data_IF_768770734606
#
_entry.id   IF_768770734606
#
_cell.length_a   1.000
_cell.length_b   1.000
_cell.length_c   1.000
_cell.angle_alpha   90.00
_cell.angle_beta   90.00
_cell.angle_gamma   90.00
#
_symmetry.space_group_name_H-M   'P 1'
#
loop_
_entity.id
_entity.type
_entity.pdbx_description
1 polymer ?
#
# COMPACT_ATOMS: atom_id res chain seq x y z
N UNK A 1 13.36 12.96 28.56
CA UNK A 1 12.76 11.95 28.13
C UNK A 1 13.83 10.54 28.79
N UNK A 2 13.24 9.59 29.36
CA UNK A 2 14.30 8.57 29.60
C UNK A 2 14.39 7.12 28.68
N UNK A 3 15.62 7.31 28.64
CA UNK A 3 15.65 6.20 27.25
C UNK A 3 15.13 4.99 27.19
N UNK A 4 15.07 4.17 28.50
CA UNK A 4 13.78 3.11 28.37
C UNK A 4 12.54 3.77 27.92
N UNK A 5 11.86 4.69 28.48
CA UNK A 5 11.04 5.25 28.08
C UNK A 5 10.72 5.30 26.71
N UNK A 6 11.92 5.49 25.59
CA UNK A 6 12.22 5.92 24.57
C UNK A 6 11.89 4.33 23.82
N UNK A 7 13.08 3.99 24.41
CA UNK A 7 12.67 2.27 23.80
C UNK A 7 11.66 1.30 23.65
N UNK A 8 11.17 1.44 25.26
CA UNK A 8 9.74 0.82 25.22
C UNK A 8 8.68 1.70 23.71
N UNK A 9 8.28 3.01 23.73
CA UNK A 9 7.75 3.03 22.75
C UNK A 9 8.05 3.17 21.63
N UNK A 10 9.04 3.05 21.08
CA UNK A 10 9.74 2.43 19.60
C UNK A 10 9.16 0.64 19.59
N UNK A 11 9.13 0.15 20.86
CA UNK A 11 8.67 -1.46 21.21
C UNK A 11 7.49 -1.60 20.63
N UNK A 12 6.50 -0.92 21.18
CA UNK A 12 5.02 -0.69 21.40
C UNK A 12 4.77 -0.32 19.38
N UNK A 13 5.55 0.79 18.87
CA UNK A 13 4.93 1.05 17.73
C UNK A 13 5.41 0.67 16.32
N UNK A 14 6.58 -0.31 17.21
CA UNK A 14 6.90 -1.81 16.07
C UNK A 14 5.58 -2.57 16.00
N UNK A 15 5.05 -2.95 17.31
CA UNK A 15 4.43 -3.74 17.51
C UNK A 15 2.87 -3.32 16.85
N UNK A 16 2.77 -2.61 17.02
CA UNK A 16 1.21 -1.85 16.37
C UNK A 16 1.50 -1.69 14.74
N UNK A 17 2.96 -1.70 14.03
CA UNK A 17 2.72 -1.56 13.01
C UNK A 17 2.66 -2.78 12.20
N UNK A 18 3.19 -3.93 13.19
CA UNK A 18 3.08 -5.26 12.40
C UNK A 18 1.61 -6.04 12.58
N UNK A 19 0.85 -5.60 13.68
CA UNK A 19 -0.60 -6.09 13.73
C UNK A 19 -1.38 -5.32 12.59
N UNK A 20 -0.84 -4.21 12.35
CA UNK A 20 -1.71 -3.09 10.93
C UNK A 20 -1.41 -3.58 10.19
N UNK A 21 -0.23 -4.23 9.90
CA UNK A 21 0.46 -5.41 8.69
C UNK A 21 -0.36 -6.43 8.14
N UNK A 22 -0.36 -7.01 9.23
CA UNK A 22 -1.51 -8.67 9.80
C UNK A 22 -2.67 -8.57 9.19
N UNK A 23 -2.82 -7.44 8.68
CA UNK A 23 -4.71 -7.39 8.48
C UNK A 23 -4.72 -7.62 7.13
N UNK A 24 -3.58 -7.35 5.98
CA UNK A 24 -3.53 -7.49 4.86
C UNK A 24 -3.31 -8.41 4.21
N UNK A 25 -4.37 -9.16 2.89
CA UNK A 25 -4.04 -10.44 2.53
C UNK A 25 -2.21 -10.42 1.99
N UNK A 26 -1.76 -9.63 1.53
CA UNK A 26 -0.88 -9.79 0.92
C UNK A 26 0.61 -10.32 1.57
N UNK A 27 0.35 -10.30 3.09
CA UNK A 27 1.05 -10.55 4.01
C UNK A 27 2.00 -11.96 3.63
N UNK A 28 0.87 -12.77 3.09
CA UNK A 28 1.46 -13.96 2.79
C UNK A 28 2.65 -14.27 1.96
N UNK A 29 3.01 -13.46 0.90
CA UNK A 29 3.84 -13.09 0.23
C UNK A 29 5.46 -12.65 0.51
N UNK A 30 5.21 -11.71 1.93
CA UNK A 30 6.24 -11.02 2.62
C UNK A 30 6.27 -11.41 4.46
N UNK A 31 5.62 -12.38 4.64
CA UNK A 31 5.14 -12.48 5.74
C UNK A 31 6.55 -13.04 6.95
N UNK A 32 7.87 -13.71 6.25
CA UNK A 32 8.91 -13.73 6.90
C UNK A 32 9.86 -12.68 7.23
N UNK A 33 10.04 -11.79 6.03
CA UNK A 33 10.84 -10.45 5.78
C UNK A 33 9.88 -9.60 6.91
N UNK A 34 8.47 -9.47 6.83
CA UNK A 34 7.97 -8.50 7.43
C UNK A 34 8.25 -8.19 8.96
N UNK A 35 8.32 -9.87 9.48
CA UNK A 35 8.48 -9.68 10.87
C UNK A 35 9.84 -10.10 11.05
N UNK A 36 10.75 -9.71 10.26
CA UNK A 36 11.60 -10.15 11.00
C UNK A 36 12.14 -8.80 11.29
N UNK A 37 13.63 -8.78 12.35
CA UNK A 37 14.63 -7.43 12.79
C UNK A 37 15.22 -7.08 11.98
N UNK A 38 15.84 -7.93 10.96
CA UNK A 38 17.33 -7.95 10.31
C UNK A 38 16.40 -6.30 9.24
N UNK A 39 17.69 -5.30 9.04
CA UNK A 39 17.63 -4.14 8.61
C UNK A 39 17.58 -4.56 6.76
N UNK A 40 18.39 -5.54 6.66
CA UNK A 40 18.65 -5.04 4.99
C UNK A 40 17.84 -6.10 3.97
N UNK A 41 17.23 -7.08 4.69
CA UNK A 41 16.09 -7.91 4.15
C UNK A 41 14.70 -6.80 3.98
N UNK A 42 14.50 -6.28 5.29
CA UNK A 42 13.38 -4.85 5.10
C UNK A 42 13.48 -3.58 4.50
N UNK A 43 15.05 -3.63 4.10
CA UNK A 43 15.65 -2.35 3.13
C UNK A 43 14.70 -2.70 1.40
N UNK A 44 15.54 -4.22 1.37
CA UNK A 44 15.21 -4.70 0.23
C UNK A 44 13.88 -4.95 0.15
N UNK A 45 13.17 -5.20 1.00
CA UNK A 45 11.66 -5.55 0.49
C UNK A 45 11.03 -4.19 0.22
N UNK A 46 11.35 -2.77 1.19
CA UNK A 46 10.79 -1.55 1.05
C UNK A 46 10.96 -0.92 -0.40
N UNK A 47 12.28 -1.25 -0.65
CA UNK A 47 12.41 -1.18 -2.55
C UNK A 47 11.17 -1.58 -3.31
N UNK A 48 11.27 -2.95 -3.24
CA UNK A 48 10.00 -3.65 -3.97
C UNK A 48 8.81 -3.28 -3.62
N UNK A 49 8.09 -3.15 -2.52
CA UNK A 49 6.47 -2.54 -2.14
C UNK A 49 6.75 -1.57 -2.50
N UNK A 50 7.60 -0.73 -2.99
CA UNK A 50 7.85 0.93 -3.41
C UNK A 50 7.77 0.74 -4.95
N UNK A 51 8.44 0.05 -5.60
CA UNK A 51 7.56 0.19 -6.95
C UNK A 51 6.46 -0.68 -7.28
N UNK A 52 6.15 -2.17 -6.76
CA UNK A 52 5.15 -2.37 -6.82
C UNK A 52 3.63 -0.94 -7.03
N UNK A 53 4.07 -0.39 -5.82
CA UNK A 53 2.98 0.79 -5.42
C UNK A 53 3.26 1.63 -6.78
N UNK A 54 4.52 1.91 -7.16
CA UNK A 54 4.72 2.67 -8.27
C UNK A 54 4.02 2.57 -9.62
N UNK A 55 4.12 1.33 -9.30
CA UNK A 55 3.53 0.53 -11.09
C UNK A 55 1.85 0.73 -10.97
N UNK A 56 1.11 -0.08 -10.04
CA UNK A 56 -0.23 0.41 -9.21
C UNK A 56 -0.88 1.56 -8.94
N UNK A 57 0.13 2.78 -9.03
CA UNK A 57 -0.62 4.09 -8.95
C UNK A 57 -0.49 4.79 -10.50
N UNK A 58 0.38 4.24 -10.96
CA UNK A 58 0.44 4.68 -12.61
C UNK A 58 -1.17 3.92 -13.14
N UNK A 59 -0.98 2.36 -13.11
CA UNK A 59 -2.50 2.11 -13.58
C UNK A 59 -3.72 2.29 -12.99
N UNK A 60 -3.76 2.57 -11.94
CA UNK A 60 -4.99 3.38 -11.41
C UNK A 60 -5.03 4.38 -12.03
N UNK A 61 -4.14 5.85 -12.04
CA UNK A 61 -4.42 6.76 -13.09
C UNK A 61 -4.64 6.93 -14.26
N UNK A 62 -4.05 5.66 -15.44
CA UNK A 62 -4.39 5.16 -16.40
C UNK A 62 -5.90 4.75 -16.68
N UNK A 63 -6.25 4.04 -15.85
CA UNK A 63 -8.38 3.15 -15.28
C UNK A 63 -8.68 4.34 -15.27
N UNK A 64 -8.40 5.25 -14.24
CA UNK A 64 -9.39 6.61 -14.01
C UNK A 64 -9.45 7.33 -14.98
N UNK A 65 -8.00 7.94 -15.69
CA UNK A 65 -8.72 8.72 -16.84
C UNK A 65 -9.33 7.69 -18.33
N UNK A 66 -9.32 6.58 -18.49
CA UNK A 66 -10.64 5.88 -19.38
C UNK A 66 -11.46 5.77 -18.76
N UNK A 67 -11.39 5.73 -17.76
CA UNK A 67 -13.21 5.75 -16.94
C UNK A 67 -14.03 7.29 -16.96
N UNK A 68 -12.86 8.35 -17.44
CA UNK A 68 -13.23 9.32 -17.41
C UNK A 68 -13.98 9.81 -19.22
N UNK A 69 -13.54 9.23 -19.96
CA UNK A 69 -13.43 9.34 -21.47
C UNK A 69 -14.75 8.32 -22.11
N UNK A 70 -14.53 7.02 -21.25
CA UNK A 70 -15.70 6.75 -21.81
C UNK A 70 -16.99 6.79 -21.22
N UNK A 71 -16.75 7.56 -19.75
CA UNK A 71 -17.93 7.98 -19.24
C UNK A 71 -18.78 9.39 -20.18
N UNK A 72 -17.37 10.29 -20.63
CA UNK A 72 -17.80 11.14 -21.90
C UNK A 72 -18.56 11.14 -22.95
N UNK A 73 -17.67 9.87 -23.38
CA UNK A 73 -18.04 9.66 -25.15
C UNK A 73 -19.33 9.04 -24.62
N UNK A 74 -19.86 8.28 -23.39
CA UNK A 74 -21.47 7.72 -23.49
C UNK A 74 -22.72 8.50 -23.27
N UNK A 75 -22.16 9.46 -22.39
CA UNK A 75 -22.71 11.01 -22.25
C UNK A 75 -23.15 11.50 -23.33
N UNK A 76 -21.91 11.30 -24.21
CA UNK A 76 -22.50 12.56 -25.83
C UNK A 76 -23.02 11.81 -26.91
N UNK A 77 -23.40 10.18 -26.37
CA UNK A 77 -23.64 9.15 -27.94
C UNK A 77 -24.89 8.75 -27.67
N UNK A 78 -25.60 9.82 -26.55
CA UNK A 78 -27.04 9.54 -26.68
C UNK A 78 -27.71 8.03 -27.37
N UNK A 79 -28.09 7.46 -25.73
CA UNK A 79 -29.26 6.27 -25.72
C UNK A 79 -30.31 5.83 -27.12
N UNK A 80 -29.52 4.91 -27.78
CA UNK A 80 -29.59 3.96 -28.28
C UNK A 80 -29.43 2.37 -27.75
N UNK A 81 -28.67 2.27 -26.81
CA UNK A 81 -28.09 0.57 -26.50
C UNK A 81 -28.11 0.41 -25.31
N UNK A 82 -29.12 1.07 -24.32
CA UNK A 82 -28.52 1.49 -23.06
C UNK A 82 -28.73 0.02 -21.36
N UNK A 83 -29.18 -0.85 -22.22
CA UNK A 83 -28.51 -1.94 -21.76
C UNK A 83 -27.23 -2.93 -21.47
N UNK A 84 -26.95 -3.13 -22.72
CA UNK A 84 -25.51 -3.53 -23.06
C UNK A 84 -24.54 -2.28 -22.90
N UNK A 85 -24.25 -1.24 -22.67
CA UNK A 85 -23.83 0.11 -22.14
C UNK A 85 -23.58 -0.08 -20.60
N UNK A 86 -24.91 -0.55 -20.31
CA UNK A 86 -24.80 0.18 -18.99
C UNK A 86 -23.92 -1.37 -17.61
N UNK A 87 -23.70 -2.59 -18.48
CA UNK A 87 -23.21 -3.36 -17.92
C UNK A 87 -21.57 -3.29 -18.08
N UNK A 88 -21.28 -2.80 -19.33
CA UNK A 88 -19.65 -2.86 -19.70
C UNK A 88 -19.26 -1.63 -18.85
N UNK A 89 -19.86 -0.64 -18.85
CA UNK A 89 -19.34 0.78 -17.63
C UNK A 89 -19.35 0.07 -16.21
N UNK A 90 -20.57 -0.62 -16.21
CA UNK A 90 -20.78 -1.13 -14.39
C UNK A 90 -19.40 -2.29 -13.94
N UNK A 91 -19.10 -3.83 -15.42
CA UNK A 91 -17.64 -4.09 -15.31
C UNK A 91 -16.44 -3.28 -15.40
N UNK A 92 -16.53 -2.15 -16.22
CA UNK A 92 -15.36 -1.21 -15.90
C UNK A 92 -14.82 -0.63 -14.50
N UNK A 93 -16.22 -0.13 -13.71
CA UNK A 93 -16.03 0.81 -12.80
C UNK A 93 -15.80 -0.26 -11.55
N UNK A 94 -16.27 -1.42 -11.59
CA UNK A 94 -16.07 -2.61 -10.60
C UNK A 94 -14.49 -2.79 -10.88
N UNK A 95 -14.12 -3.13 -12.17
CA UNK A 95 -12.23 -3.32 -12.45
C UNK A 95 -11.33 -2.76 -11.87
N UNK A 96 -11.65 -1.08 -12.04
CA UNK A 96 -11.22 0.29 -11.15
C UNK A 96 -11.42 0.32 -9.82
N UNK A 97 -12.12 -0.03 -9.21
CA UNK A 97 -12.57 -0.20 -7.56
C UNK A 97 -11.37 -1.16 -7.33
N UNK A 98 -11.31 -2.69 -8.17
CA UNK A 98 -10.13 -3.58 -7.52
C UNK A 98 -9.16 -2.88 -7.60
N UNK A 99 -8.63 -1.87 -8.90
CA UNK A 99 -6.83 -1.67 -8.46
C UNK A 99 -6.49 -0.42 -7.39
N UNK A 100 -7.91 0.56 -7.52
CA UNK A 100 -7.68 1.82 -6.38
C UNK A 100 -7.45 1.14 -5.02
N UNK A 101 -8.34 -0.27 -4.68
CA UNK A 101 -8.13 -0.97 -3.32
C UNK A 101 -7.27 -1.88 -2.89
N UNK A 102 -6.22 -1.99 -4.61
CA UNK A 102 -4.98 -2.38 -4.27
C UNK A 102 -3.82 -1.38 -4.19
N UNK A 103 -4.06 -0.32 -4.87
CA UNK A 103 -3.07 0.64 -4.33
C UNK A 103 -3.09 1.05 -3.33
N UNK A 104 -4.14 1.49 -2.76
CA UNK A 104 -4.30 2.10 -1.58
C UNK A 104 -3.37 1.06 -0.32
N UNK A 105 -3.61 -0.61 -0.62
CA UNK A 105 -3.11 -1.43 -0.03
C UNK A 105 -2.25 -1.68 -0.02
N UNK A 106 -1.30 -1.45 -0.82
CA UNK A 106 0.55 -1.35 -1.25
C UNK A 106 0.59 0.53 -0.67
N UNK A 107 -0.06 1.38 -0.71
CA UNK A 107 0.30 2.46 0.29
C UNK A 107 0.66 2.49 1.66
N UNK A 108 -0.60 1.53 2.01
CA UNK A 108 0.15 1.36 3.65
C UNK A 108 0.92 0.29 3.79
N UNK A 109 1.14 -0.53 3.51
CA UNK A 109 2.82 -1.06 3.63
C UNK A 109 3.34 -0.71 3.14
N UNK A 110 3.95 -0.12 1.95
CA UNK A 110 4.72 0.71 1.95
C UNK A 110 5.11 1.60 3.24
N UNK A 111 4.35 2.38 3.18
CA UNK A 111 4.38 3.26 4.60
C UNK A 111 4.66 2.70 5.99
N UNK A 112 3.43 1.84 6.33
CA UNK A 112 4.06 0.59 7.34
C UNK A 112 6.07 0.93 7.32
N UNK A 113 6.02 -0.04 6.06
CA UNK A 113 7.44 -0.52 6.33
C UNK A 113 8.77 0.37 6.43
N UNK A 114 8.60 1.33 5.96
CA UNK A 114 8.91 3.12 5.96
C UNK A 114 9.47 3.25 7.41
N UNK A 115 7.95 3.18 8.26
CA UNK A 115 7.95 3.44 9.73
C UNK A 115 8.53 2.79 10.63
N UNK A 116 8.67 1.02 10.38
CA UNK A 116 9.09 0.19 10.86
C UNK A 116 10.96 0.27 10.72
N UNK A 117 11.58 -0.03 9.51
CA UNK A 117 12.58 0.43 9.56
C UNK A 117 13.68 1.88 9.66
N UNK A 118 12.69 2.94 9.97
CA UNK A 118 13.47 4.09 10.45
C UNK A 118 13.16 3.97 12.41
N UNK A 119 12.07 3.19 12.73
CA UNK A 119 12.26 2.85 14.30
C UNK A 119 13.01 1.67 14.59
N UNK A 120 13.47 0.82 13.30
CA UNK A 120 14.85 0.20 14.06
C UNK A 120 15.93 0.67 14.06
N UNK A 121 15.85 1.43 12.79
CA UNK A 121 17.40 2.30 12.83
C UNK A 121 17.33 3.60 14.13
N UNK A 122 16.54 3.84 14.38
CA UNK A 122 16.34 4.87 15.70
C UNK A 122 16.54 4.05 17.10
N UNK A 123 15.99 2.80 17.48
CA UNK A 123 15.86 2.18 18.17
C UNK A 123 17.94 1.95 17.95
N UNK A 124 19.07 1.19 16.59
CA UNK A 124 19.83 1.05 16.74
C UNK A 124 20.90 1.76 16.82
N UNK A 125 20.70 3.57 17.10
CA UNK A 125 21.25 4.50 17.35
C UNK A 125 21.55 4.71 18.66
N UNK A 126 20.17 4.56 19.20
CA UNK A 126 19.70 4.44 21.17
C UNK A 126 20.88 3.30 21.36
N UNK A 127 21.33 2.70 21.57
CA UNK A 127 21.70 1.06 21.69
C UNK A 127 23.07 1.19 21.36
N UNK A 128 23.57 2.25 19.95
CA UNK A 128 24.66 2.32 19.89
C UNK A 128 25.56 3.40 20.56
N UNK A 129 25.02 4.71 20.84
CA UNK A 129 25.48 5.82 21.34
C UNK A 129 25.51 5.46 23.50
N UNK A 130 25.33 4.61 23.58
CA UNK A 130 25.07 3.89 25.09
C UNK A 130 26.52 3.09 25.55
#
# INVERSE_FOLDING_TARGET
MNTEKIKLDIEIRISEINESMDKYHWRNQYKDTLLGAELEPLEKLSKRVSLQFRIYNIAAIVFSVFLIIVSLVTFLNDQKNDFVNMDKIGLLVICTLGIVFNSFGHYKLKVNLENKIFLIKLWEKIDGEL
#
